data_IF_638013445821
#
_entry.id   IF_638013445821
#
_cell.length_a   1.000
_cell.length_b   1.000
_cell.length_c   1.000
_cell.angle_alpha   90.00
_cell.angle_beta   90.00
_cell.angle_gamma   90.00
#
_symmetry.space_group_name_H-M   'P 1'
#
loop_
_entity.id
_entity.type
_entity.pdbx_description
1 polymer ?
#
# COMPACT_ATOMS: atom_id res chain seq x y z
N UNK A 1 -16.36 1.04 1.89
CA UNK A 1 -16.23 0.23 3.27
C UNK A 1 -17.67 0.51 4.66
N UNK A 2 -18.14 -0.06 4.97
CA UNK A 2 -19.22 0.30 5.88
C UNK A 2 -18.96 -0.17 7.30
N UNK A 3 -17.64 -1.52 6.99
CA UNK A 3 -16.97 -1.92 8.30
C UNK A 3 -15.83 -1.46 8.63
N UNK A 4 -15.20 -0.33 7.91
CA UNK A 4 -14.24 0.33 8.47
C UNK A 4 -14.75 1.78 8.91
N UNK A 5 -14.75 2.10 10.53
CA UNK A 5 -14.97 3.17 11.24
C UNK A 5 -14.50 4.63 10.70
N UNK A 6 -14.87 5.61 10.43
CA UNK A 6 -14.29 6.56 10.14
C UNK A 6 -13.33 7.15 10.87
N UNK A 7 -12.97 6.59 12.10
CA UNK A 7 -11.14 6.92 12.90
C UNK A 7 -10.67 6.14 12.49
N UNK A 8 -10.59 5.18 11.32
CA UNK A 8 -9.30 4.91 10.88
C UNK A 8 -9.35 5.39 9.14
N UNK A 9 -9.84 6.53 9.07
CA UNK A 9 -9.76 7.20 7.61
C UNK A 9 -9.12 8.07 8.08
N UNK A 10 -7.92 8.37 7.38
CA UNK A 10 -7.00 9.69 7.84
C UNK A 10 -6.91 10.85 6.11
N UNK A 11 -7.02 11.70 6.27
CA UNK A 11 -6.68 12.64 4.95
C UNK A 11 -5.51 13.40 4.82
N UNK A 12 -4.49 12.76 3.86
CA UNK A 12 -3.40 13.10 3.83
C UNK A 12 -2.92 13.55 2.56
N UNK A 13 -1.97 14.27 2.41
CA UNK A 13 -1.04 14.40 1.56
C UNK A 13 0.18 13.84 1.23
N UNK A 14 0.88 13.50 2.29
CA UNK A 14 2.01 13.39 2.55
C UNK A 14 1.87 11.99 3.74
N UNK A 15 2.14 10.92 3.79
CA UNK A 15 1.64 9.39 4.17
C UNK A 15 2.30 9.65 5.30
N UNK A 16 2.38 10.38 6.28
CA UNK A 16 2.93 10.18 7.45
C UNK A 16 1.90 9.30 8.59
N UNK A 17 2.06 8.16 8.34
CA UNK A 17 1.56 7.20 9.10
C UNK A 17 2.49 6.12 9.71
N UNK A 18 2.19 5.99 10.62
CA UNK A 18 3.33 4.57 11.51
C UNK A 18 2.50 2.96 11.92
N UNK A 19 2.17 2.69 11.20
CA UNK A 19 1.29 1.17 10.66
C UNK A 19 2.42 0.37 10.20
N UNK A 20 2.16 -1.08 10.13
CA UNK A 20 3.01 -2.09 9.51
C UNK A 20 3.56 -2.33 8.44
N UNK A 21 1.99 -2.16 7.83
CA UNK A 21 2.30 -2.55 5.96
C UNK A 21 1.20 -1.65 5.81
N UNK A 22 1.81 -1.30 3.89
CA UNK A 22 1.52 -0.16 3.18
C UNK A 22 1.10 -1.02 2.18
N UNK A 23 -0.28 -0.97 1.45
CA UNK A 23 -0.46 -0.71 0.16
C UNK A 23 -0.98 -0.01 -0.54
N UNK A 24 -0.16 0.22 -1.87
CA UNK A 24 0.23 1.46 -2.84
C UNK A 24 -0.10 1.47 -3.91
N UNK A 25 -0.61 1.70 -4.96
CA UNK A 25 0.13 1.98 -6.21
C UNK A 25 0.93 3.30 -6.84
N UNK A 26 1.55 3.69 -5.43
CA UNK A 26 2.83 5.04 -6.10
C UNK A 26 3.89 4.83 -4.80
N UNK A 27 4.81 4.42 -5.90
CA UNK A 27 6.20 4.20 -5.03
C UNK A 27 6.43 5.41 -4.17
N UNK A 28 6.42 6.73 -4.22
CA UNK A 28 6.96 7.73 -3.38
C UNK A 28 6.42 7.77 -2.31
N UNK A 29 5.14 7.12 -1.94
CA UNK A 29 4.61 6.60 -0.76
C UNK A 29 5.40 5.79 0.06
N UNK A 30 6.13 4.76 -0.23
CA UNK A 30 7.17 4.16 0.10
C UNK A 30 8.19 4.53 0.40
N UNK A 31 8.81 6.01 -0.11
CA UNK A 31 10.43 6.79 0.46
C UNK A 31 10.32 7.11 1.97
N UNK A 32 10.80 6.69 2.62
CA UNK A 32 10.97 6.73 4.34
C UNK A 32 9.83 5.97 4.96
N UNK A 33 8.90 5.39 4.40
CA UNK A 33 8.54 4.34 5.25
C UNK A 33 9.38 2.98 5.61
N UNK A 34 8.56 2.73 7.12
CA UNK A 34 9.85 1.57 7.59
C UNK A 34 8.88 0.82 7.31
N UNK A 35 8.13 0.30 7.39
CA UNK A 35 7.20 -0.93 7.52
C UNK A 35 7.42 -1.65 6.00
N UNK A 36 6.58 -2.57 5.90
CA UNK A 36 6.09 -3.50 4.79
C UNK A 36 5.58 -2.42 3.73
N UNK A 37 5.73 -2.82 2.48
CA UNK A 37 5.57 -1.80 1.11
C UNK A 37 5.02 -3.12 0.06
N UNK A 38 4.00 -3.16 0.13
CA UNK A 38 2.90 -4.03 -1.03
C UNK A 38 2.84 -3.10 -2.16
N UNK A 39 3.43 -2.54 -3.35
CA UNK A 39 3.04 -2.31 -4.45
C UNK A 39 1.82 -3.07 -5.43
N UNK A 40 0.56 -2.25 -5.28
CA UNK A 40 -0.05 -2.61 -6.01
C UNK A 40 -0.18 -2.16 -7.45
N UNK A 41 -0.54 -3.43 -8.42
CA UNK A 41 -0.16 -2.94 -9.91
C UNK A 41 -1.09 -2.13 -10.42
N UNK A 42 -0.21 -0.85 -11.20
CA UNK A 42 -1.44 -0.38 -12.00
C UNK A 42 -0.55 0.15 -13.09
N UNK A 43 -1.31 0.79 -14.71
CA UNK A 43 -0.32 0.75 -15.59
C UNK A 43 0.94 1.68 -15.69
N UNK A 44 1.20 2.72 -14.59
CA UNK A 44 1.99 3.98 -14.26
C UNK A 44 3.32 2.98 -14.02
N UNK A 45 2.83 2.07 -12.90
CA UNK A 45 4.20 1.12 -12.20
C UNK A 45 4.40 0.42 -12.64
N UNK A 46 4.27 -0.26 -13.95
CA UNK A 46 4.39 -1.88 -14.54
C UNK A 46 5.77 -1.94 -14.45
N UNK A 47 6.90 -0.77 -14.88
CA UNK A 47 7.95 -0.49 -15.02
C UNK A 47 8.99 -1.17 -13.71
N UNK A 48 8.24 -0.72 -12.14
CA UNK A 48 9.01 -0.84 -11.21
C UNK A 48 9.00 -2.13 -10.46
N UNK A 49 10.35 -2.72 -10.76
CA UNK A 49 10.68 -4.14 -10.16
C UNK A 49 11.24 -4.11 -8.58
N UNK A 50 11.60 -3.29 -8.32
CA UNK A 50 12.52 -2.70 -6.91
C UNK A 50 11.42 -3.35 -5.55
N UNK A 51 10.17 -3.57 -5.75
CA UNK A 51 9.01 -3.39 -4.47
C UNK A 51 8.50 -4.54 -4.33
N UNK A 52 8.06 -5.20 -3.55
CA UNK A 52 6.91 -6.84 -2.95
C UNK A 52 6.18 -6.22 -3.68
N UNK A 53 5.12 -6.64 -5.11
CA UNK A 53 4.14 -6.74 -6.05
C UNK A 53 2.96 -7.29 -5.40
N UNK A 54 1.68 -6.92 -5.70
CA UNK A 54 0.44 -8.16 -5.98
C UNK A 54 -0.31 -6.59 -7.24
N UNK A 55 -0.57 -8.23 -7.84
CA UNK A 55 -1.52 -7.85 -8.79
C UNK A 55 -3.11 -7.61 -8.64
N UNK A 56 -3.33 -7.73 -7.53
CA UNK A 56 -4.54 -7.90 -7.19
C UNK A 56 -5.00 -8.09 -5.64
N UNK A 57 -6.67 -8.49 -5.17
CA UNK A 57 -6.38 -8.67 -3.69
C UNK A 57 -6.86 -9.58 -3.41
N UNK A 58 -6.69 -10.55 -4.76
CA UNK A 58 -6.15 -12.28 -3.98
C UNK A 58 -4.71 -12.69 -3.77
N UNK A 59 -4.04 -11.83 -3.91
CA UNK A 59 -2.27 -11.83 -3.63
C UNK A 59 -2.38 -11.21 -2.97
N UNK A 60 -2.92 -10.26 -2.47
CA UNK A 60 -3.03 -9.60 -0.73
C UNK A 60 -3.07 -10.59 0.02
N UNK A 61 -4.13 -11.33 -0.08
CA UNK A 61 -4.66 -11.97 0.54
C UNK A 61 -3.65 -13.12 1.07
N UNK A 62 -2.95 -13.62 0.06
CA UNK A 62 -2.40 -14.41 0.14
C UNK A 62 -0.98 -14.21 0.79
N UNK A 63 -0.60 -12.65 0.82
CA UNK A 63 0.59 -12.33 1.34
C UNK A 63 0.60 -11.77 2.59
N UNK A 64 -0.83 -11.85 3.41
CA UNK A 64 -0.95 -11.47 4.87
C UNK A 64 -1.76 -12.09 5.58
N UNK A 65 -2.15 -12.86 5.52
CA UNK A 65 -2.53 -14.62 5.84
C UNK A 65 -1.37 -15.91 5.95
#
# INVERSE_FOLDING_TARGET
>A
FPFIGWRNIIFCGDKIVNVDVMIDDRAKNFVGFSGRKLLFTSPHNLLLNDYERVNNWREVLAKLL
#
